data_IF_886439911348
#
_entry.id   IF_886439911348
#
_cell.length_a   1.000
_cell.length_b   1.000
_cell.length_c   1.000
_cell.angle_alpha   90.00
_cell.angle_beta   90.00
_cell.angle_gamma   90.00
#
_symmetry.space_group_name_H-M   'P 1'
#
loop_
_entity.id
_entity.type
_entity.pdbx_description
1 polymer ?
#
# COMPACT_ATOMS: atom_id res chain seq x y z
N UNK A 1 47.38 50.83 -8.92
CA UNK A 1 48.99 51.05 -9.59
C UNK A 1 49.28 50.11 -10.39
N UNK A 2 49.63 50.84 -11.89
CA UNK A 2 50.51 50.24 -12.92
C UNK A 2 50.33 49.01 -12.89
N UNK A 3 49.07 49.23 -14.84
CA UNK A 3 50.22 48.70 -16.01
C UNK A 3 51.17 48.55 -16.17
N UNK A 4 50.82 47.60 -16.95
CA UNK A 4 51.77 47.63 -18.67
C UNK A 4 51.48 46.54 -19.40
N UNK A 5 51.12 47.26 -20.57
CA UNK A 5 51.06 47.16 -21.85
C UNK A 5 52.59 46.49 -22.41
N UNK A 6 52.38 45.41 -23.64
CA UNK A 6 53.41 45.35 -24.54
C UNK A 6 52.70 45.15 -26.02
N UNK A 7 52.71 45.37 -26.92
CA UNK A 7 52.18 45.52 -28.27
C UNK A 7 53.70 44.80 -29.17
N UNK A 8 52.75 44.14 -29.99
CA UNK A 8 52.99 43.96 -31.67
C UNK A 8 54.39 43.56 -32.16
N UNK A 9 54.57 42.93 -32.99
CA UNK A 9 54.51 43.26 -34.36
C UNK A 9 54.26 41.74 -35.32
N UNK A 10 53.58 41.87 -36.42
CA UNK A 10 53.49 41.24 -37.55
C UNK A 10 54.93 40.75 -38.54
N UNK A 11 54.85 39.95 -38.48
CA UNK A 11 55.61 39.60 -40.36
C UNK A 11 54.24 38.51 -41.24
N UNK A 12 54.41 39.26 -42.26
CA UNK A 12 53.09 38.48 -43.68
C UNK A 12 54.29 37.25 -44.39
N UNK A 13 54.03 36.21 -45.20
CA UNK A 13 53.90 36.08 -46.42
C UNK A 13 54.25 34.28 -46.75
N UNK A 14 53.90 33.97 -47.92
CA UNK A 14 52.72 33.73 -47.91
C UNK A 14 52.73 32.43 -49.14
N UNK A 15 51.36 31.13 -48.86
CA UNK A 15 51.34 30.35 -50.18
C UNK A 15 51.74 29.47 -50.02
N UNK A 16 51.04 28.27 -49.70
CA UNK A 16 50.57 26.99 -51.22
C UNK A 16 49.27 26.78 -51.12
N UNK A 17 48.59 26.67 -51.87
CA UNK A 17 47.19 25.77 -51.60
C UNK A 17 47.34 24.38 -52.02
N UNK A 18 46.52 24.10 -51.17
CA UNK A 18 46.45 22.50 -51.20
C UNK A 18 45.10 22.22 -50.62
N UNK A 19 44.28 21.48 -52.05
CA UNK A 19 42.86 21.46 -51.31
C UNK A 19 42.98 19.95 -50.40
N UNK A 20 42.56 19.92 -49.29
CA UNK A 20 42.33 19.44 -48.74
C UNK A 20 41.09 18.26 -48.82
N UNK A 21 40.62 17.08 -49.10
CA UNK A 21 39.27 16.42 -49.55
C UNK A 21 38.30 16.32 -48.86
N UNK A 22 37.38 16.96 -48.87
CA UNK A 22 36.15 17.29 -47.75
C UNK A 22 36.04 15.53 -46.63
N UNK A 23 36.21 15.97 -45.52
CA UNK A 23 36.09 14.92 -44.55
C UNK A 23 34.53 14.22 -44.96
N UNK A 24 34.88 13.10 -44.85
CA UNK A 24 33.88 12.02 -45.03
C UNK A 24 32.36 12.44 -43.60
N UNK A 25 31.28 12.90 -44.10
CA UNK A 25 30.09 13.47 -42.93
C UNK A 25 29.70 11.83 -42.57
N UNK A 26 30.23 11.71 -41.38
CA UNK A 26 29.75 10.77 -40.70
C UNK A 26 27.93 10.64 -40.41
N UNK A 27 27.95 10.06 -41.16
CA UNK A 27 26.77 9.23 -41.60
C UNK A 27 25.73 8.83 -40.23
N UNK A 28 25.45 9.93 -39.33
CA UNK A 28 24.65 9.18 -38.13
C UNK A 28 24.37 7.54 -38.42
N UNK A 29 24.60 6.97 -37.79
CA UNK A 29 24.09 5.09 -37.56
C UNK A 29 22.37 5.33 -36.91
N UNK A 30 21.86 5.16 -37.95
CA UNK A 30 20.38 4.82 -37.27
C UNK A 30 20.30 4.01 -36.02
N UNK A 31 21.28 3.08 -35.99
CA UNK A 31 20.74 2.22 -35.18
C UNK A 31 21.51 2.70 -33.06
N UNK A 32 22.06 3.75 -33.29
CA UNK A 32 22.75 4.08 -31.73
C UNK A 32 21.48 4.62 -31.37
N UNK A 33 20.39 5.45 -31.82
CA UNK A 33 19.24 6.14 -31.36
C UNK A 33 18.23 5.47 -30.61
N UNK A 34 18.10 4.28 -30.71
CA UNK A 34 17.00 3.36 -29.79
C UNK A 34 17.71 2.87 -28.92
N UNK A 35 19.30 2.85 -28.48
CA UNK A 35 19.82 2.76 -27.48
C UNK A 35 19.83 3.46 -26.29
N UNK A 36 20.19 4.53 -27.02
CA UNK A 36 20.43 5.99 -26.43
C UNK A 36 19.03 5.96 -25.27
N UNK A 37 17.37 5.93 -25.87
CA UNK A 37 16.49 5.91 -25.42
C UNK A 37 15.75 4.92 -24.55
N UNK A 38 16.62 3.34 -24.67
CA UNK A 38 15.90 2.34 -23.67
C UNK A 38 16.92 2.66 -22.29
N UNK A 39 18.36 3.11 -22.52
CA UNK A 39 18.86 3.53 -21.60
C UNK A 39 18.21 4.38 -20.44
N UNK A 40 17.78 5.88 -21.11
CA UNK A 40 17.30 6.90 -20.42
C UNK A 40 15.95 6.48 -19.21
N UNK A 41 14.99 5.53 -20.38
CA UNK A 41 13.92 4.61 -19.77
C UNK A 41 14.52 4.03 -18.48
N UNK A 42 15.43 3.45 -18.65
CA UNK A 42 16.03 2.24 -17.54
C UNK A 42 16.64 3.28 -16.53
N UNK A 43 17.10 4.52 -16.28
CA UNK A 43 17.27 5.16 -15.68
C UNK A 43 16.66 5.94 -15.05
N UNK A 44 15.13 6.70 -15.86
CA UNK A 44 14.18 7.19 -14.61
C UNK A 44 13.51 6.43 -14.41
N UNK A 45 13.34 4.44 -15.04
CA UNK A 45 12.53 3.29 -14.31
C UNK A 45 13.65 3.25 -12.52
N UNK A 46 14.31 3.72 -12.55
CA UNK A 46 15.34 3.21 -11.51
C UNK A 46 15.16 4.24 -10.63
N UNK A 47 15.28 5.40 -11.06
CA UNK A 47 14.81 6.37 -10.63
C UNK A 47 13.99 6.67 -9.78
N UNK A 48 12.52 6.61 -10.20
CA UNK A 48 11.35 6.18 -9.58
C UNK A 48 11.75 5.01 -8.41
N UNK A 49 12.16 4.08 -9.02
CA UNK A 49 12.06 2.88 -7.58
C UNK A 49 12.93 3.59 -6.86
N UNK A 50 14.14 4.06 -6.64
CA UNK A 50 14.41 4.66 -5.67
C UNK A 50 13.86 5.39 -4.84
N UNK A 51 12.81 6.55 -5.29
CA UNK A 51 12.01 7.41 -4.81
C UNK A 51 11.47 6.69 -3.73
N UNK A 52 10.38 5.90 -4.57
CA UNK A 52 9.67 5.30 -4.15
C UNK A 52 10.05 3.80 -2.95
N UNK A 53 11.31 3.94 -2.58
CA UNK A 53 12.09 3.34 -1.69
C UNK A 53 12.69 4.08 -0.27
N UNK A 54 12.86 5.51 -0.59
CA UNK A 54 12.86 6.12 0.05
C UNK A 54 12.09 7.04 0.81
N UNK A 55 10.72 7.18 -0.20
CA UNK A 55 9.40 7.62 0.75
C UNK A 55 8.84 6.23 1.56
N UNK A 56 8.79 5.06 0.95
CA UNK A 56 8.47 3.87 1.73
C UNK A 56 9.71 3.70 3.27
N UNK A 57 10.57 4.34 3.56
CA UNK A 57 11.62 4.28 4.53
C UNK A 57 11.20 5.25 5.12
N UNK A 58 11.10 6.64 5.03
CA UNK A 58 10.68 7.94 5.67
C UNK A 58 9.08 7.90 5.78
N UNK A 59 8.23 7.35 5.41
CA UNK A 59 7.37 6.86 6.17
C UNK A 59 6.63 6.10 6.91
N UNK A 60 7.66 4.61 6.76
CA UNK A 60 7.85 3.72 8.15
C UNK A 60 8.67 4.14 9.57
N UNK A 61 9.83 4.90 9.19
CA UNK A 61 10.36 5.59 10.10
C UNK A 61 9.49 6.25 11.13
N UNK A 62 8.68 6.96 10.33
CA UNK A 62 7.82 8.13 11.22
C UNK A 62 6.43 7.23 11.57
N UNK A 63 5.80 6.65 11.19
CA UNK A 63 4.74 5.65 11.95
C UNK A 63 5.24 4.99 12.41
N UNK A 64 6.94 4.10 12.40
CA UNK A 64 6.71 3.27 13.86
C UNK A 64 7.28 4.18 14.94
N UNK A 65 8.02 5.34 14.93
CA UNK A 65 7.92 6.26 15.92
C UNK A 65 6.82 6.84 16.59
N UNK A 66 5.29 7.13 15.96
CA UNK A 66 4.18 7.36 16.29
C UNK A 66 3.72 6.97 17.80
N UNK A 67 3.77 5.43 17.67
CA UNK A 67 3.85 4.60 18.80
C UNK A 67 4.20 4.65 19.84
N UNK A 68 5.64 4.60 19.68
CA UNK A 68 6.46 4.52 21.11
C UNK A 68 6.19 5.66 22.07
N UNK A 69 5.75 6.92 21.57
CA UNK A 69 5.59 8.13 22.45
C UNK A 69 4.05 7.62 23.48
N UNK A 70 3.26 7.24 22.87
CA UNK A 70 2.29 6.60 23.45
C UNK A 70 2.66 5.66 24.79
N UNK A 71 3.53 4.36 24.19
CA UNK A 71 4.22 3.34 25.30
C UNK A 71 4.63 3.69 26.01
N UNK A 72 5.80 4.71 25.58
CA UNK A 72 6.60 5.74 26.82
C UNK A 72 5.62 6.02 28.02
N UNK A 73 4.31 6.93 27.09
CA UNK A 73 3.75 7.63 28.19
C UNK A 73 2.88 6.33 29.58
N UNK A 74 2.60 5.73 28.80
CA UNK A 74 2.18 4.46 29.36
C UNK A 74 3.15 4.15 30.67
N UNK A 75 4.32 3.67 30.68
CA UNK A 75 5.37 3.66 31.01
C UNK A 75 5.47 4.30 32.04
N UNK A 76 5.25 5.66 31.83
CA UNK A 76 5.88 6.72 32.94
C UNK A 76 4.55 6.85 33.56
N UNK A 77 3.32 6.54 33.53
CA UNK A 77 2.25 6.80 34.30
C UNK A 77 1.96 5.51 35.40
N UNK A 78 2.27 4.58 34.93
CA UNK A 78 2.84 3.00 35.83
C UNK A 78 3.76 3.30 36.54
N UNK A 79 4.59 4.18 36.52
CA UNK A 79 5.74 4.36 37.83
C UNK A 79 5.22 5.50 38.63
N UNK A 80 4.98 6.26 37.96
CA UNK A 80 4.08 7.63 38.73
C UNK A 80 2.48 6.66 39.49
N UNK A 81 1.85 5.86 39.27
CA UNK A 81 0.65 5.41 40.11
C UNK A 81 1.39 4.35 41.01
N UNK A 82 2.51 3.56 40.99
CA UNK A 82 3.42 2.35 41.55
C UNK A 82 3.72 3.42 43.11
N UNK A 83 4.32 4.54 42.70
CA UNK A 83 4.85 5.31 43.85
C UNK A 83 3.65 5.99 44.89
N UNK A 84 2.14 6.04 44.29
CA UNK A 84 1.15 6.55 44.77
C UNK A 84 0.27 4.99 45.51
N UNK A 85 0.93 4.19 45.38
CA UNK A 85 -0.20 2.87 45.42
C UNK A 85 -0.92 2.59 45.15
N UNK A 86 -1.45 3.08 44.22
CA UNK A 86 -2.69 3.16 43.33
C UNK A 86 -2.88 2.02 41.83
N UNK A 87 -3.24 0.84 42.82
CA UNK A 87 -2.94 0.17 42.17
C UNK A 87 -4.26 -0.20 40.96
N UNK A 88 -5.21 0.20 41.06
CA UNK A 88 -6.06 0.33 40.24
C UNK A 88 -5.91 1.08 38.69
N UNK A 89 -4.86 2.24 38.86
CA UNK A 89 -4.63 3.05 38.20
C UNK A 89 -3.52 2.32 37.09
N UNK A 90 -2.25 1.51 37.87
CA UNK A 90 -1.53 0.42 37.65
C UNK A 90 -2.35 -0.45 36.40
N UNK A 91 -3.14 -1.14 37.01
CA UNK A 91 -3.69 -2.04 36.14
C UNK A 91 -4.53 -1.16 35.11
N UNK A 92 -5.17 -0.26 35.00
CA UNK A 92 -5.92 0.79 33.67
C UNK A 92 -4.77 0.73 32.58
N UNK A 93 -3.54 1.26 33.12
CA UNK A 93 -2.37 1.63 32.11
C UNK A 93 -2.12 0.41 32.14
N UNK A 94 -1.39 -0.77 32.50
CA UNK A 94 -0.88 -2.04 32.05
C UNK A 94 -2.35 -2.34 30.83
N UNK A 95 -3.25 -2.40 31.11
CA UNK A 95 -3.82 -2.86 29.95
C UNK A 95 -3.84 -1.69 28.64
N UNK A 96 -3.66 -0.36 28.56
CA UNK A 96 -3.69 0.71 27.74
C UNK A 96 -2.27 0.13 27.15
N UNK A 97 -1.13 0.14 27.85
CA UNK A 97 0.22 -0.53 26.94
C UNK A 97 0.23 -1.63 26.45
N UNK A 98 -0.62 -2.62 27.06
CA UNK A 98 -0.89 -4.08 26.10
C UNK A 98 -1.54 -3.53 24.90
N UNK A 99 -2.73 -3.09 24.76
CA UNK A 99 -3.01 -2.64 23.77
C UNK A 99 -2.08 -1.60 22.16
N UNK A 100 -1.31 -0.43 23.32
CA UNK A 100 -0.25 -0.22 22.25
C UNK A 100 0.90 -1.05 21.70
N UNK A 101 0.95 -1.87 22.35
CA UNK A 101 2.21 -2.79 21.79
C UNK A 101 1.60 -3.64 20.73
N UNK A 102 0.24 -3.75 20.97
CA UNK A 102 -0.42 -4.84 19.99
C UNK A 102 -0.73 -4.04 18.66
N UNK A 103 -1.46 -3.01 18.59
CA UNK A 103 -1.39 -2.09 17.65
C UNK A 103 0.32 -1.69 17.13
N UNK A 104 1.43 -1.80 17.82
CA UNK A 104 2.95 -1.42 17.09
C UNK A 104 2.73 -2.65 16.71
N UNK A 105 3.31 -3.79 16.95
CA UNK A 105 3.21 -5.44 16.48
C UNK A 105 2.27 -5.76 15.07
N UNK A 106 1.29 -5.03 15.41
CA UNK A 106 -0.03 -5.22 13.88
C UNK A 106 1.06 -4.48 12.87
N UNK A 107 1.19 -2.98 13.20
CA UNK A 107 2.22 -2.43 12.27
C UNK A 107 3.50 -2.32 11.67
N UNK A 108 4.35 -3.37 12.43
CA UNK A 108 5.60 -3.62 11.68
C UNK A 108 5.49 -5.08 11.14
N UNK A 109 4.26 -5.92 10.86
CA UNK A 109 3.93 -6.68 10.47
C UNK A 109 3.46 -6.09 8.63
N UNK A 110 2.59 -5.06 9.05
CA UNK A 110 2.05 -4.44 7.57
C UNK A 110 3.23 -4.04 6.55
N UNK A 111 4.08 -3.81 7.25
CA UNK A 111 5.76 -2.71 6.76
C UNK A 111 6.31 -4.05 6.03
N UNK A 112 6.64 -5.06 7.14
CA UNK A 112 7.40 -6.14 6.57
C UNK A 112 7.14 -7.19 5.66
N UNK A 113 5.36 -7.11 5.36
CA UNK A 113 4.71 -7.71 4.12
C UNK A 113 4.64 -6.83 3.03
N UNK A 114 4.44 -5.17 3.00
CA UNK A 114 5.22 -4.60 1.98
C UNK A 114 6.57 -4.89 1.54
N UNK A 115 7.20 -4.97 2.36
CA UNK A 115 8.60 -5.09 2.21
C UNK A 115 8.61 -7.07 0.89
N UNK A 116 7.99 -7.42 1.65
CA UNK A 116 8.25 -8.97 0.85
C UNK A 116 7.22 -8.71 -0.62
N UNK A 117 6.40 -8.32 -0.42
CA UNK A 117 6.01 -7.82 -1.76
C UNK A 117 6.00 -7.06 -2.62
N UNK A 118 7.19 -6.00 -2.19
CA UNK A 118 7.31 -5.05 -3.09
C UNK A 118 9.20 -5.80 -3.55
N UNK A 119 9.66 -6.64 -2.69
CA UNK A 119 11.25 -7.22 -3.14
C UNK A 119 10.40 -8.70 -3.94
N UNK A 120 9.22 -8.64 -4.49
CA UNK A 120 8.70 -10.37 -4.86
C UNK A 120 9.14 -11.23 -4.32
N UNK A 121 9.44 -11.45 -3.16
CA UNK A 121 9.98 -12.08 -1.87
C UNK A 121 8.31 -13.06 -1.01
N UNK A 122 7.49 -12.58 -1.04
CA UNK A 122 5.93 -12.78 -0.69
C UNK A 122 6.27 -14.30 -1.50
N UNK A 123 5.88 -15.53 -0.62
CA UNK A 123 5.49 -16.32 -1.46
C UNK A 123 4.32 -17.05 -0.86
N UNK A 124 2.62 -16.92 -1.75
CA UNK A 124 1.49 -17.85 -1.06
C UNK A 124 1.54 -19.14 -1.29
N UNK A 125 0.91 -19.33 0.46
CA UNK A 125 1.28 -20.77 0.51
C UNK A 125 -0.37 -20.80 0.19
N UNK A 126 -0.93 -21.61 -1.43
CA UNK A 126 -2.21 -21.87 -1.42
C UNK A 126 -2.68 -23.10 -1.10
N UNK A 127 -3.90 -23.64 -0.14
CA UNK A 127 -4.47 -24.71 -0.23
C UNK A 127 -5.86 -24.11 -0.26
N UNK A 128 -6.48 -25.81 -0.36
CA UNK A 128 -7.96 -25.74 -0.29
C UNK A 128 -8.82 -25.22 0.78
N UNK A 129 -9.28 -23.83 0.78
CA UNK A 129 -9.56 -23.18 2.19
C UNK A 129 -11.34 -22.87 1.76
N UNK A 130 -11.76 -23.32 2.63
CA UNK A 130 -13.92 -22.93 2.99
C UNK A 130 -13.57 -21.61 2.98
N UNK A 131 -13.99 -20.73 2.28
CA UNK A 131 -14.00 -19.09 2.59
C UNK A 131 -15.24 -18.82 3.05
N UNK A 132 -16.68 -19.65 3.14
CA UNK A 132 -17.44 -19.57 3.72
C UNK A 132 -17.22 -19.83 5.34
N UNK A 133 -16.69 -20.23 5.92
CA UNK A 133 -16.23 -20.63 7.24
C UNK A 133 -15.05 -19.76 7.57
N UNK A 134 -14.05 -19.18 6.83
CA UNK A 134 -12.86 -18.54 7.06
C UNK A 134 -13.45 -17.32 7.14
N UNK A 135 -14.37 -16.22 6.30
CA UNK A 135 -14.93 -15.42 6.46
C UNK A 135 -16.13 -15.51 7.51
N UNK A 136 -17.02 -16.19 7.78
CA UNK A 136 -17.51 -15.93 9.30
C UNK A 136 -16.75 -16.03 10.23
N UNK A 137 -15.78 -16.70 10.60
CA UNK A 137 -14.94 -16.59 11.58
C UNK A 137 -14.52 -14.90 11.51
N UNK A 138 -14.06 -14.44 10.25
CA UNK A 138 -13.68 -12.80 10.73
C UNK A 138 -14.87 -12.02 10.57
N UNK A 139 -15.73 -12.48 10.49
CA UNK A 139 -17.02 -11.68 10.56
C UNK A 139 -17.29 -11.92 12.00
N UNK A 140 -17.39 -12.62 12.77
CA UNK A 140 -17.48 -13.07 14.49
C UNK A 140 -17.04 -12.06 15.09
N UNK A 141 -15.21 -11.65 14.69
CA UNK A 141 -14.33 -11.43 15.40
C UNK A 141 -14.60 -9.99 15.30
N UNK A 142 -15.34 -9.48 14.37
CA UNK A 142 -15.15 -8.04 13.85
C UNK A 142 -17.09 -7.32 14.66
N UNK A 143 -17.55 -8.17 14.93
CA UNK A 143 -19.04 -8.17 15.19
C UNK A 143 -18.72 -6.98 16.53
N UNK A 144 -18.03 -6.93 17.99
CA UNK A 144 -17.67 -6.43 18.67
C UNK A 144 -17.23 -4.89 18.29
N UNK A 145 -16.44 -5.32 17.08
CA UNK A 145 -15.96 -3.64 16.61
C UNK A 145 -17.20 -2.68 15.75
N UNK A 146 -17.66 -3.39 14.85
CA UNK A 146 -18.76 -2.39 14.00
C UNK A 146 -19.68 -2.16 15.41
N UNK A 147 -20.37 -3.35 15.95
CA UNK A 147 -20.97 -2.85 17.05
C UNK A 147 -21.02 -1.34 17.91
N UNK A 148 -19.35 -1.30 18.89
CA UNK A 148 -18.78 0.25 19.12
C UNK A 148 -18.66 1.25 18.11
N UNK A 149 -18.77 1.05 16.70
CA UNK A 149 -18.74 2.15 15.59
C UNK A 149 -20.49 2.29 15.72
N UNK A 150 -21.35 1.72 16.31
CA UNK A 150 -22.63 2.42 16.27
C UNK A 150 -23.82 1.53 14.70
N UNK A 151 -22.16 1.02 14.11
CA UNK A 151 -22.78 0.23 12.77
C UNK A 151 -23.45 -0.97 13.04
N UNK A 152 -24.84 -1.96 12.16
CA UNK A 152 -25.13 -2.90 11.95
C UNK A 152 -24.69 -3.75 10.96
N UNK A 153 -23.77 -4.94 11.03
CA UNK A 153 -23.35 -5.95 9.84
C UNK A 153 -24.69 -6.68 9.50
N UNK A 154 -24.76 -6.59 8.28
CA UNK A 154 -25.80 -7.42 7.45
C UNK A 154 -24.85 -8.55 6.66
N UNK A 155 -24.82 -9.49 6.74
CA UNK A 155 -23.81 -11.27 6.19
C UNK A 155 -24.75 -11.56 5.51
N UNK A 156 -24.29 -11.88 4.30
CA UNK A 156 -24.93 -12.56 3.23
C UNK A 156 -23.37 -13.59 2.63
N UNK A 157 -23.39 -14.93 3.15
CA UNK A 157 -22.78 -15.76 2.61
C UNK A 157 -23.03 -17.01 2.41
N UNK A 158 -22.59 -17.32 0.72
CA UNK A 158 -22.60 -18.26 0.37
C UNK A 158 -21.99 -19.55 1.21
N UNK A 159 -22.81 -20.65 1.35
CA UNK A 159 -22.17 -21.77 1.91
C UNK A 159 -21.47 -22.44 1.29
N UNK A 160 -20.55 -23.38 2.00
CA UNK A 160 -19.44 -24.07 1.08
C UNK A 160 -19.15 -23.49 -0.06
N UNK A 161 -18.07 -22.61 -0.15
CA UNK A 161 -17.60 -21.89 -1.22
C UNK A 161 -16.08 -22.48 -0.69
N UNK A 162 -15.25 -23.56 -1.73
CA UNK A 162 -14.25 -23.67 -1.59
C UNK A 162 -13.34 -23.37 -2.29
N UNK A 163 -12.08 -23.07 -2.59
CA UNK A 163 -11.59 -22.07 -3.19
C UNK A 163 -9.80 -22.64 -3.10
N UNK A 164 -8.85 -22.30 -3.79
CA UNK A 164 -7.54 -22.98 -3.69
C UNK A 164 -6.56 -21.23 -3.43
N UNK A 165 -6.70 -21.12 -2.61
CA UNK A 165 -6.32 -19.88 -2.37
C UNK A 165 -5.32 -19.83 -0.74
N UNK A 166 -4.74 -18.82 -0.63
CA UNK A 166 -3.78 -18.69 0.53
C UNK A 166 -5.05 -17.68 1.71
N UNK A 167 -5.22 -18.81 2.79
CA UNK A 167 -5.82 -18.06 4.17
C UNK A 167 -5.36 -17.06 4.82
N UNK A 168 -3.99 -16.39 4.71
CA UNK A 168 -3.74 -15.30 5.12
C UNK A 168 -4.29 -14.64 4.66
N UNK A 169 -4.09 -14.22 3.14
CA UNK A 169 -3.86 -13.05 2.67
C UNK A 169 -5.44 -13.00 1.99
N UNK A 170 -6.20 -13.83 2.11
CA UNK A 170 -7.55 -13.76 1.99
C UNK A 170 -8.10 -13.05 3.19
N UNK A 171 -7.52 -13.79 4.73
CA UNK A 171 -8.09 -12.75 5.79
C UNK A 171 -7.60 -11.44 6.15
N UNK A 172 -6.00 -11.58 5.58
CA UNK A 172 -5.63 -9.39 5.75
C UNK A 172 -6.85 -8.87 4.65
N UNK A 173 -7.10 -9.43 3.20
CA UNK A 173 -7.59 -8.44 2.23
C UNK A 173 -9.04 -8.33 3.31
N UNK A 174 -10.08 -9.26 3.79
CA UNK A 174 -11.26 -9.12 4.35
C UNK A 174 -11.17 -8.30 5.64
N UNK A 175 -10.28 -8.19 6.26
CA UNK A 175 -10.17 -7.95 7.44
C UNK A 175 -9.82 -6.05 7.65
N UNK A 176 -8.88 -5.87 6.49
CA UNK A 176 -8.95 -4.64 5.79
C UNK A 176 -10.15 -3.86 5.46
N UNK A 177 -11.34 -4.48 4.41
CA UNK A 177 -11.92 -4.08 3.88
C UNK A 177 -13.45 -3.65 4.82
N UNK A 178 -13.66 -4.39 5.88
CA UNK A 178 -13.86 -4.40 7.23
C UNK A 178 -13.59 -3.34 7.88
N UNK A 179 -12.33 -3.35 8.02
CA UNK A 179 -11.74 -2.26 8.97
C UNK A 179 -12.02 -0.99 8.04
N UNK A 180 -11.80 -0.76 6.86
CA UNK A 180 -11.89 0.55 6.11
C UNK A 180 -13.78 0.84 6.45
N UNK A 181 -14.62 -0.31 5.89
CA UNK A 181 -16.20 -0.18 6.01
C UNK A 181 -16.29 0.70 7.72
N UNK A 182 -15.69 0.68 8.30
CA UNK A 182 -16.40 0.34 10.10
C UNK A 182 -15.61 2.12 10.11
N UNK A 183 -14.23 2.27 9.75
CA UNK A 183 -13.06 3.52 9.79
C UNK A 183 -14.55 4.85 9.15
N UNK A 184 -14.91 4.36 8.17
CA UNK A 184 -15.31 5.23 6.90
C UNK A 184 -16.69 5.32 6.76
N UNK A 185 -17.60 4.23 7.49
CA UNK A 185 -18.98 3.93 7.33
C UNK A 185 -19.14 5.04 7.93
N UNK A 186 -19.39 5.88 8.95
CA UNK A 186 -20.09 6.63 10.09
C UNK A 186 -20.98 6.07 10.80
N UNK A 187 -20.87 4.70 11.19
CA UNK A 187 -21.97 4.03 12.36
C UNK A 187 -23.09 4.01 11.32
N UNK A 188 -23.16 4.04 10.34
CA UNK A 188 -24.26 3.58 9.08
C UNK A 188 -24.22 2.09 9.00
N UNK A 189 -24.86 1.28 8.25
CA UNK A 189 -25.10 -0.34 7.84
C UNK A 189 -23.94 -0.87 7.28
N UNK A 190 -23.03 -1.73 7.37
CA UNK A 190 -21.87 -2.51 6.56
C UNK A 190 -22.93 -3.82 6.01
N UNK A 191 -22.76 -4.20 4.82
CA UNK A 191 -22.65 -5.35 4.44
C UNK A 191 -21.63 -5.79 3.83
N UNK A 192 -21.39 -7.47 4.42
CA UNK A 192 -20.20 -8.32 3.92
C UNK A 192 -21.21 -9.62 3.07
N UNK A 193 -20.60 -9.65 1.92
CA UNK A 193 -21.41 -10.73 0.59
C UNK A 193 -20.60 -11.37 0.46
N UNK A 194 -20.25 -12.78 0.46
CA UNK A 194 -19.86 -14.05 -0.34
C UNK A 194 -20.86 -14.65 -1.22
N UNK A 195 -20.13 -14.73 -2.69
CA UNK A 195 -20.86 -15.21 -3.73
C UNK A 195 -19.74 -16.01 -4.34
N UNK A 196 -20.00 -17.35 -5.04
CA UNK A 196 -19.42 -18.10 -5.91
C UNK A 196 -20.45 -18.16 -7.42
N UNK A 197 -19.80 -18.71 -8.18
CA UNK A 197 -19.69 -18.91 -9.86
C UNK A 197 -18.89 -20.11 -9.54
N UNK A 198 -18.88 -21.09 -10.54
CA UNK A 198 -18.26 -22.11 -10.93
C UNK A 198 -16.38 -21.82 -11.02
N UNK A 199 -16.17 -20.93 -11.69
CA UNK A 199 -14.93 -19.98 -11.55
C UNK A 199 -14.39 -19.35 -10.75
N UNK A 200 -15.36 -18.34 -10.15
CA UNK A 200 -15.01 -16.93 -9.26
C UNK A 200 -15.64 -17.07 -8.29
N UNK A 201 -15.03 -16.98 -6.59
CA UNK A 201 -15.36 -16.66 -5.49
C UNK A 201 -15.09 -15.22 -5.71
N UNK A 202 -16.34 -14.09 -5.15
CA UNK A 202 -16.43 -13.02 -5.25
C UNK A 202 -16.91 -12.75 -3.93
N UNK A 203 -16.42 -11.96 -2.91
CA UNK A 203 -16.36 -11.25 -1.63
C UNK A 203 -16.51 -9.59 -2.07
N UNK A 204 -17.51 -9.28 -1.30
CA UNK A 204 -17.95 -7.55 -1.51
C UNK A 204 -17.94 -7.33 -0.01
N UNK A 205 -17.29 -5.70 0.57
CA UNK A 205 -17.80 -5.50 1.28
C UNK A 205 -18.16 -3.73 1.31
N UNK A 206 -19.25 -3.36 1.78
CA UNK A 206 -20.35 -1.98 1.66
C UNK A 206 -20.28 -1.73 2.53
N UNK A 207 -20.08 0.01 2.41
CA UNK A 207 -20.48 0.78 3.48
C UNK A 207 -21.13 1.87 3.20
N UNK A 208 -22.00 2.31 3.44
CA UNK A 208 -22.99 3.53 3.44
C UNK A 208 -22.70 4.91 3.91
N UNK A 209 -21.14 5.36 3.92
CA UNK A 209 -20.13 6.32 4.90
C UNK A 209 -20.04 7.40 3.27
N UNK A 210 -19.02 7.79 3.86
CA UNK A 210 -18.33 8.64 2.99
C UNK A 210 -18.36 8.85 1.61
N UNK A 211 -18.13 7.50 1.18
CA UNK A 211 -17.78 7.07 -0.30
C UNK A 211 -16.51 7.72 -1.14
N UNK A 212 -16.68 7.94 -2.20
CA UNK A 212 -15.08 7.55 -2.76
C UNK A 212 -15.49 8.66 -4.04
N UNK A 213 -14.65 9.65 -4.34
CA UNK A 213 -14.81 10.47 -5.92
C UNK A 213 -14.03 9.44 -6.63
N UNK A 214 -14.30 9.76 -7.88
CA UNK A 214 -14.38 9.16 -9.40
C UNK A 214 -12.56 9.49 -9.25
N UNK A 215 -12.03 10.73 -9.15
CA UNK A 215 -10.43 10.85 -9.27
C UNK A 215 -9.84 10.38 -8.51
N UNK A 216 -10.19 9.64 -7.29
CA UNK A 216 -9.39 8.94 -6.17
C UNK A 216 -9.46 7.28 -6.16
N UNK A 217 -10.74 6.99 -7.40
CA UNK A 217 -10.88 5.16 -7.29
C UNK A 217 -9.64 4.36 -7.78
N UNK A 218 -8.83 5.16 -8.76
CA UNK A 218 -7.68 4.13 -9.31
C UNK A 218 -6.58 4.58 -7.92
N UNK A 219 -6.72 6.10 -7.33
CA UNK A 219 -5.41 6.25 -6.19
C UNK A 219 -5.48 5.56 -4.90
N UNK A 220 -6.42 5.41 -4.53
CA UNK A 220 -6.72 4.47 -3.19
C UNK A 220 -5.63 3.33 -3.35
N UNK A 221 -5.88 2.43 -4.27
CA UNK A 221 -4.74 1.57 -4.69
C UNK A 221 -3.37 1.56 -4.60
N UNK A 222 -2.87 2.67 -4.74
CA UNK A 222 -1.56 3.37 -4.83
C UNK A 222 -0.38 3.13 -3.36
N UNK A 223 0.39 2.80 -2.90
CA UNK A 223 1.36 2.51 -1.77
C UNK A 223 0.92 4.44 -1.41
N UNK A 224 0.88 4.26 0.40
CA UNK A 224 0.53 5.79 0.81
C UNK A 224 -0.35 6.29 0.57
N UNK A 225 -1.20 6.48 -0.74
CA UNK A 225 -2.40 7.19 -1.17
C UNK A 225 -3.67 7.16 0.24
N UNK A 226 -4.13 8.34 0.23
CA UNK A 226 -5.68 8.93 0.96
C UNK A 226 -6.33 9.47 0.35
N UNK A 227 -7.32 8.73 0.20
CA UNK A 227 -8.42 9.53 -0.85
C UNK A 227 -8.93 10.63 0.78
N UNK A 228 -8.77 10.59 1.89
CA UNK A 228 -9.39 11.47 2.64
C UNK A 228 -8.33 12.34 3.27
N UNK A 229 -8.41 13.73 3.08
CA UNK A 229 -6.82 14.62 3.61
C UNK A 229 -6.54 14.28 5.06
N UNK A 230 -4.98 14.71 5.49
CA UNK A 230 -4.12 13.90 6.22
C UNK A 230 -5.12 14.14 7.97
N UNK A 231 -5.73 14.92 8.23
CA UNK A 231 -6.42 15.26 9.34
C UNK A 231 -7.30 14.01 9.93
N UNK A 232 -8.06 13.07 9.36
CA UNK A 232 -9.00 12.50 9.68
C UNK A 232 -8.66 11.26 9.66
N UNK A 233 -7.91 10.45 10.83
CA UNK A 233 -7.68 9.13 11.12
C UNK A 233 -6.87 8.52 10.78
N UNK A 234 -5.91 7.81 11.57
CA UNK A 234 -4.64 6.75 11.66
C UNK A 234 -4.50 5.89 10.43
N UNK A 235 -3.79 5.32 9.54
CA UNK A 235 -3.38 4.52 8.88
C UNK A 235 -2.30 4.99 7.91
N UNK A 236 -1.18 3.66 7.08
CA UNK A 236 -0.14 4.16 6.57
C UNK A 236 -0.32 4.30 5.00
N UNK A 237 -2.06 3.99 4.62
CA UNK A 237 -2.14 4.20 3.07
C UNK A 237 -2.02 3.12 2.10
N UNK A 238 -1.49 1.71 3.32
CA UNK A 238 -0.85 0.89 2.66
C UNK A 238 -2.07 -0.48 2.20
N UNK A 239 -3.05 -0.18 3.00
CA UNK A 239 -4.01 -1.60 3.29
C UNK A 239 -4.81 -2.25 1.68
N UNK A 240 -5.47 -1.07 0.95
CA UNK A 240 -5.91 -1.07 -0.19
C UNK A 240 -5.09 -1.66 -1.29
N UNK A 241 -3.57 -0.78 -1.06
CA UNK A 241 -2.62 -1.42 -1.88
C UNK A 241 -2.54 -3.09 -1.85
N UNK A 242 -2.33 -3.48 -0.23
CA UNK A 242 -1.80 -4.46 -0.05
C UNK A 242 -3.36 -5.72 -0.61
N UNK A 243 -3.77 -5.44 -0.08
CA UNK A 243 -5.34 -6.25 -0.79
C UNK A 243 -5.36 -6.07 -1.88
N UNK A 244 -4.86 -5.35 -2.77
CA UNK A 244 -5.08 -5.51 -4.55
C UNK A 244 -3.90 -6.34 -4.83
N UNK A 245 -2.35 -6.26 -4.10
CA UNK A 245 -1.31 -7.09 -4.63
C UNK A 245 -1.81 -8.82 -4.46
N UNK A 246 -2.48 -8.75 -3.04
CA UNK A 246 -2.59 -10.02 -2.61
C UNK A 246 -3.68 -10.81 -3.37
N UNK A 247 -5.01 -10.14 -3.87
CA UNK A 247 -5.55 -10.53 -4.66
C UNK A 247 -4.97 -10.78 -6.28
N UNK A 248 -4.35 -10.04 -6.66
CA UNK A 248 -4.00 -9.57 -8.06
C UNK A 248 -2.14 -11.31 -7.86
N UNK A 249 -1.88 -11.51 -7.05
CA UNK A 249 -0.95 -12.61 -6.60
C UNK A 249 -1.89 -13.96 -6.47
N UNK A 250 -2.62 -14.08 -6.15
CA UNK A 250 -4.05 -15.31 -6.18
C UNK A 250 -4.37 -14.82 -7.35
N UNK A 251 -3.69 -14.33 -8.47
CA UNK A 251 -4.68 -14.60 -9.79
C UNK A 251 -5.64 -13.82 -9.45
N UNK A 252 -6.41 -13.14 -9.30
CA UNK A 252 -7.61 -12.44 -9.31
C UNK A 252 -7.80 -11.30 -9.21
N UNK A 253 -8.81 -10.23 -8.71
CA UNK A 253 -8.52 -8.37 -9.17
C UNK A 253 -9.52 -8.01 -7.90
N UNK A 254 -9.57 -7.29 -7.31
CA UNK A 254 -10.25 -6.02 -6.71
C UNK A 254 -10.60 -4.77 -7.12
N UNK A 255 -11.86 -4.82 -7.03
CA UNK A 255 -12.87 -3.57 -8.09
C UNK A 255 -13.23 -2.59 -6.81
N UNK A 256 -13.92 -1.25 -6.93
CA UNK A 256 -14.24 -0.10 -5.91
C UNK A 256 -15.31 0.39 -6.88
N UNK A 257 -16.10 0.27 -6.32
CA UNK A 257 -17.80 1.06 -6.86
C UNK A 257 -18.17 2.17 -5.51
N UNK A 258 -17.98 3.35 -5.94
CA UNK A 258 -19.04 4.55 -5.05
C UNK A 258 -18.95 6.27 -5.11
N UNK A 259 -19.55 6.71 -4.77
CA UNK A 259 -19.50 7.69 -4.74
C UNK A 259 -19.65 8.71 -3.49
N UNK A 260 -19.07 9.75 -3.93
CA UNK A 260 -18.91 10.77 -2.46
C UNK A 260 -20.49 10.95 -1.48
N UNK A 261 -20.86 10.48 -0.57
CA UNK A 261 -22.18 10.89 0.39
C UNK A 261 -22.73 9.64 0.26
N UNK A 262 -22.44 8.71 -0.14
CA UNK A 262 -23.34 7.25 -0.80
C UNK A 262 -22.71 6.01 -0.35
N UNK A 263 -21.76 6.29 0.18
CA UNK A 263 -20.80 4.87 0.52
C UNK A 263 -19.98 4.42 -0.26
N UNK A 264 -19.38 3.53 -0.12
CA UNK A 264 -18.72 2.63 -0.78
C UNK A 264 -18.53 1.22 -1.06
N UNK A 265 -18.69 0.53 -1.99
CA UNK A 265 -18.33 -1.26 -2.43
C UNK A 265 -16.66 -2.07 -2.91
N UNK A 266 -16.31 -2.43 -2.06
CA UNK A 266 -15.08 -2.86 -2.90
C UNK A 266 -15.78 -4.66 -2.70
N UNK A 267 -15.12 -4.93 -3.90
CA UNK A 267 -15.16 -6.13 -4.72
C UNK A 267 -13.95 -6.76 -5.00
N UNK A 268 -14.10 -8.15 -4.31
CA UNK A 268 -12.59 -9.04 -4.20
C UNK A 268 -13.08 -10.31 -5.40
N UNK A 269 -12.29 -10.29 -6.61
CA UNK A 269 -12.74 -12.06 -7.18
C UNK A 269 -11.27 -12.63 -7.12
N UNK A 270 -11.67 -13.88 -6.82
CA UNK A 270 -10.78 -14.43 -6.60
C UNK A 270 -10.98 -15.91 -7.68
N UNK A 271 -10.19 -16.58 -8.33
CA UNK A 271 -10.27 -17.99 -8.70
C UNK A 271 -10.65 -19.19 -8.38
N UNK A 272 -11.92 -19.93 -8.28
CA UNK A 272 -11.62 -21.00 -7.35
C UNK A 272 -10.66 -22.06 -7.32
N UNK A 273 -10.04 -22.03 -9.06
CA UNK A 273 -8.87 -23.10 -8.96
C UNK A 273 -7.56 -22.25 -9.32
N UNK A 274 -6.79 -22.15 -8.52
CA UNK A 274 -5.62 -21.53 -9.12
C UNK A 274 -5.03 -22.21 -10.55
N UNK A 275 -5.27 -20.88 -11.46
CA UNK A 275 -4.54 -21.24 -12.80
C UNK A 275 -3.28 -21.87 -12.84
N UNK A 276 -2.83 -22.91 -13.36
CA UNK A 276 -1.61 -23.74 -13.11
C UNK A 276 -0.53 -22.53 -13.94
N UNK A 277 0.06 -21.54 -13.11
CA UNK A 277 1.01 -20.56 -14.33
C UNK A 277 1.85 -21.53 -14.75
N UNK A 278 1.67 -21.17 -16.36
CA UNK A 278 2.76 -21.51 -17.12
C UNK A 278 4.03 -21.04 -17.16
N UNK A 279 4.97 -22.07 -16.74
CA UNK A 279 6.32 -22.31 -16.53
C UNK A 279 6.85 -21.02 -17.51
#
# INVERSE_FOLDING_TARGET
>A
MLRSKLVAKSSSRPGNGGLKPPLPELTADPGRTGDGDARDRLIEELREAIRARDDFLAIATHELRNPMTPILLCLQLIRMAEQTQDSAKVMHELDRLERQIKHFIARTNILLEVAQVTSGKFQLDPSAVNLSELIGGIVNDYMPLVARSGSELMVDIQNNVVASVDPMAVSEIVENLLSNAVKYGQGKPIEIKLAATSEMAQISVRDNGIGIDEKDKTRIFERFERAVGRQVQSGFGIGLWLSRSFAELMGGRITVFGKPGAGSRFTVSLPIELGKNHE
#
